data_IF_044777804573
#
_entry.id   IF_044777804573
#
_cell.length_a   1.000
_cell.length_b   1.000
_cell.length_c   1.000
_cell.angle_alpha   90.00
_cell.angle_beta   90.00
_cell.angle_gamma   90.00
#
_symmetry.space_group_name_H-M   'P 1'
#
loop_
_entity.id
_entity.type
_entity.pdbx_description
1 polymer ?
#
# COMPACT_ATOMS: atom_id res chain seq x y z
N UNK A 1 -36.03 -6.89 -9.27
CA UNK A 1 -36.45 -5.65 -9.37
C UNK A 1 -35.01 -4.74 -8.83
N UNK A 2 -34.55 -3.63 -10.23
CA UNK A 2 -34.48 -3.42 -11.32
C UNK A 2 -33.30 -4.14 -11.36
N UNK A 3 -33.36 -4.24 -13.02
CA UNK A 3 -32.28 -3.83 -13.74
C UNK A 3 -31.61 -2.76 -14.47
N UNK A 4 -30.07 -2.29 -14.77
CA UNK A 4 -30.22 -1.54 -15.42
C UNK A 4 -28.33 -1.71 -15.93
N UNK A 5 -28.17 -2.49 -17.07
CA UNK A 5 -27.85 -2.44 -18.07
C UNK A 5 -26.41 -1.47 -18.43
N UNK A 6 -25.47 -2.36 -18.84
CA UNK A 6 -24.67 -2.19 -20.28
C UNK A 6 -23.86 -0.98 -20.27
N UNK A 7 -22.50 -0.90 -20.09
CA UNK A 7 -21.59 -0.41 -21.43
C UNK A 7 -20.30 -1.03 -21.56
N UNK A 8 -20.71 -1.68 -22.83
CA UNK A 8 -19.40 -2.34 -23.51
C UNK A 8 -19.04 -1.73 -24.92
N UNK A 9 -19.14 -0.41 -25.07
CA UNK A 9 -18.61 -0.01 -25.86
C UNK A 9 -18.08 1.90 -26.07
N UNK A 10 -16.99 1.71 -24.45
CA UNK A 10 -16.27 2.97 -24.53
C UNK A 10 -14.88 2.57 -23.86
N UNK A 11 -14.51 1.37 -24.17
CA UNK A 11 -12.75 1.11 -23.84
C UNK A 11 -11.86 1.71 -25.31
N UNK A 12 -10.88 1.86 -24.96
CA UNK A 12 -9.70 2.05 -25.94
C UNK A 12 -9.59 0.72 -26.63
N UNK A 13 -9.52 0.80 -27.78
CA UNK A 13 -9.10 0.24 -28.76
C UNK A 13 -7.86 -0.37 -28.72
N UNK A 14 -7.61 -1.44 -29.05
CA UNK A 14 -6.01 -2.31 -29.17
C UNK A 14 -5.21 -0.77 -29.84
N UNK A 15 -4.92 -0.13 -30.82
CA UNK A 15 -3.99 0.93 -31.24
C UNK A 15 -4.18 2.07 -29.95
N UNK A 16 -5.20 2.50 -29.42
CA UNK A 16 -4.75 3.36 -28.57
C UNK A 16 -4.58 2.92 -27.49
N UNK A 17 -5.04 1.93 -27.00
CA UNK A 17 -4.08 0.90 -25.55
C UNK A 17 -2.63 0.63 -26.09
N UNK A 18 -2.26 0.45 -27.16
CA UNK A 18 -1.04 0.62 -27.69
C UNK A 18 -0.08 2.21 -27.26
N UNK A 19 -0.73 3.38 -28.06
CA UNK A 19 -0.36 4.06 -28.17
C UNK A 19 -0.34 5.01 -26.71
N UNK A 20 -1.53 4.60 -25.51
CA UNK A 20 -1.31 5.20 -24.21
C UNK A 20 -0.29 4.46 -23.47
N UNK A 21 0.32 2.79 -24.36
CA UNK A 21 0.98 2.14 -23.26
C UNK A 21 2.43 2.71 -23.35
N UNK A 22 2.67 3.30 -25.01
CA UNK A 22 3.87 3.68 -24.80
C UNK A 22 4.21 5.01 -24.67
N UNK A 23 3.04 6.08 -24.41
CA UNK A 23 3.13 7.73 -24.11
C UNK A 23 4.00 7.24 -22.61
N UNK A 24 3.26 6.53 -21.44
CA UNK A 24 3.10 6.24 -20.28
C UNK A 24 4.04 5.90 -20.15
N UNK A 25 4.42 4.84 -20.85
CA UNK A 25 6.15 4.42 -20.51
C UNK A 25 7.54 5.42 -21.03
N UNK A 26 7.31 6.58 -22.15
CA UNK A 26 8.05 7.29 -22.92
C UNK A 26 8.43 8.52 -21.54
N UNK A 27 6.75 8.78 -21.01
CA UNK A 27 7.01 9.94 -20.16
C UNK A 27 7.55 9.98 -18.73
N UNK A 28 7.16 8.46 -18.42
CA UNK A 28 7.91 8.05 -17.43
C UNK A 28 9.66 7.92 -16.96
N UNK A 29 9.76 7.25 -18.24
CA UNK A 29 11.68 7.64 -18.46
C UNK A 29 12.16 9.13 -18.91
N UNK A 30 11.21 9.81 -19.11
CA UNK A 30 11.80 10.97 -20.21
C UNK A 30 11.20 12.20 -19.08
N UNK A 31 10.05 12.05 -18.55
CA UNK A 31 9.46 13.24 -17.77
C UNK A 31 9.07 14.80 -19.03
N UNK A 32 9.28 14.25 -20.11
CA UNK A 32 9.08 14.83 -21.58
C UNK A 32 7.73 14.77 -22.11
N UNK A 33 6.80 15.85 -22.55
CA UNK A 33 5.54 15.64 -23.77
C UNK A 33 6.03 14.34 -24.29
N UNK A 34 4.90 13.83 -24.94
CA UNK A 34 5.44 12.80 -25.92
C UNK A 34 4.40 12.86 -27.38
N UNK A 35 5.12 13.36 -28.32
CA UNK A 35 5.03 13.97 -29.67
C UNK A 35 4.34 12.35 -30.39
N UNK A 36 3.69 12.45 -31.20
CA UNK A 36 2.91 11.44 -32.85
C UNK A 36 4.06 11.10 -33.49
N UNK A 37 5.30 12.19 -33.48
CA UNK A 37 6.90 11.92 -34.34
C UNK A 37 7.60 10.87 -34.04
N UNK A 38 7.41 10.98 -32.47
CA UNK A 38 8.14 10.14 -31.46
C UNK A 38 7.39 8.91 -31.44
N UNK A 39 6.43 8.15 -31.28
CA UNK A 39 6.21 7.53 -31.11
C UNK A 39 6.12 6.35 -32.90
N UNK A 40 6.23 7.02 -33.81
CA UNK A 40 5.98 6.26 -35.45
C UNK A 40 7.62 5.97 -35.23
N UNK A 41 8.83 6.64 -34.81
CA UNK A 41 9.86 6.26 -34.80
C UNK A 41 10.51 5.59 -33.89
N UNK A 42 10.14 5.17 -32.54
CA UNK A 42 10.43 4.68 -31.89
C UNK A 42 9.80 3.16 -31.86
N UNK A 43 8.01 3.50 -31.75
CA UNK A 43 7.25 2.16 -31.47
C UNK A 43 6.77 1.53 -32.76
N UNK A 44 7.38 2.04 -34.34
CA UNK A 44 6.71 1.44 -35.51
C UNK A 44 4.95 0.81 -35.13
N UNK A 45 4.34 1.52 -34.86
CA UNK A 45 2.75 1.35 -34.72
C UNK A 45 2.19 1.20 -35.78
N UNK A 46 2.69 0.79 -37.02
CA UNK A 46 1.98 0.19 -38.25
C UNK A 46 1.15 1.85 -39.21
N UNK A 47 1.15 3.19 -38.48
CA UNK A 47 0.45 4.18 -38.89
C UNK A 47 1.51 5.18 -38.88
N UNK A 48 0.85 6.59 -39.68
CA UNK A 48 1.87 7.56 -39.91
C UNK A 48 1.24 8.38 -38.81
N UNK A 49 2.54 9.54 -38.32
CA UNK A 49 2.18 10.55 -37.41
C UNK A 49 0.47 11.18 -37.38
N UNK A 50 0.19 11.67 -38.39
CA UNK A 50 -1.14 12.17 -38.65
C UNK A 50 -2.17 11.56 -38.17
N UNK A 51 -2.33 10.32 -38.08
CA UNK A 51 -3.08 9.13 -37.69
C UNK A 51 -3.05 9.34 -36.09
N UNK A 52 -1.97 8.76 -35.48
CA UNK A 52 -1.48 8.63 -34.48
C UNK A 52 -1.71 10.51 -33.84
N UNK A 53 -1.68 11.69 -34.09
CA UNK A 53 -2.04 13.03 -33.93
C UNK A 53 -3.58 13.19 -33.67
N UNK A 54 -4.35 12.15 -34.14
CA UNK A 54 -5.62 12.54 -34.40
C UNK A 54 -6.20 11.28 -33.09
N UNK A 55 -5.61 10.17 -32.89
CA UNK A 55 -6.57 9.44 -32.04
C UNK A 55 -5.54 9.85 -30.74
N UNK A 56 -4.61 10.53 -30.80
CA UNK A 56 -4.50 11.13 -29.53
C UNK A 56 -5.00 12.02 -28.68
N UNK A 57 -5.76 12.83 -29.97
CA UNK A 57 -6.64 14.49 -29.81
C UNK A 57 -7.91 13.59 -29.16
N UNK A 58 -8.76 12.61 -29.49
CA UNK A 58 -9.73 11.64 -29.49
C UNK A 58 -9.34 11.09 -27.81
N UNK A 59 -8.57 10.99 -27.74
CA UNK A 59 -7.87 9.71 -26.03
C UNK A 59 -7.91 11.41 -25.41
N UNK A 60 -7.12 12.60 -25.75
CA UNK A 60 -7.73 13.76 -24.83
C UNK A 60 -8.94 13.68 -24.43
N UNK A 61 -9.73 13.80 -25.55
CA UNK A 61 -11.35 14.57 -25.35
C UNK A 61 -11.86 13.28 -24.06
N UNK A 62 -11.17 12.17 -24.33
CA UNK A 62 -11.87 10.91 -23.43
C UNK A 62 -11.31 11.40 -22.15
N UNK A 63 -9.96 12.33 -22.10
CA UNK A 63 -8.96 12.27 -20.57
C UNK A 63 -8.84 11.36 -20.27
N UNK A 64 -8.27 10.81 -21.10
CA UNK A 64 -6.75 9.59 -21.22
C UNK A 64 -5.56 10.52 -21.05
N UNK A 65 -5.55 11.33 -22.30
CA UNK A 65 -4.41 12.44 -22.42
C UNK A 65 -4.46 13.39 -21.84
N UNK A 66 -3.41 14.59 -21.85
CA UNK A 66 -3.43 15.95 -21.38
C UNK A 66 -2.57 16.82 -22.40
N UNK A 67 -2.85 18.01 -23.19
CA UNK A 67 -2.20 18.98 -23.19
C UNK A 67 -1.27 19.85 -22.13
N UNK A 68 0.04 19.80 -21.91
CA UNK A 68 0.42 20.50 -20.93
C UNK A 68 0.72 21.91 -21.60
N UNK A 69 0.65 22.34 -22.69
CA UNK A 69 1.16 23.48 -23.19
C UNK A 69 0.51 23.53 -24.82
N UNK A 70 -0.06 24.34 -25.62
CA UNK A 70 -0.80 24.03 -27.06
C UNK A 70 0.68 24.08 -27.94
N UNK A 71 2.01 23.87 -27.57
CA UNK A 71 3.03 23.42 -28.93
C UNK A 71 3.24 22.25 -28.52
N UNK A 72 2.80 21.70 -27.17
CA UNK A 72 3.84 20.30 -26.10
C UNK A 72 3.02 19.02 -26.69
N UNK A 73 4.06 17.57 -27.23
CA UNK A 73 3.19 16.72 -26.80
C UNK A 73 1.86 16.55 -26.30
N UNK A 74 2.08 15.30 -25.56
CA UNK A 74 1.21 14.34 -24.99
C UNK A 74 1.27 13.87 -23.36
N UNK A 75 0.83 14.44 -22.61
CA UNK A 75 1.37 13.71 -21.25
C UNK A 75 -0.27 13.03 -21.22
N UNK A 76 0.14 11.18 -20.12
CA UNK A 76 -0.85 10.90 -19.45
C UNK A 76 -1.70 11.67 -18.29
N UNK A 77 -2.85 11.60 -18.31
CA UNK A 77 -3.57 11.88 -17.11
C UNK A 77 -3.89 10.87 -16.19
N UNK A 78 -4.25 11.35 -15.16
CA UNK A 78 -4.63 10.33 -13.96
C UNK A 78 -5.43 9.20 -14.41
N UNK A 79 -6.69 9.43 -15.11
CA UNK A 79 -7.27 8.38 -15.50
C UNK A 79 -6.57 7.52 -16.38
N UNK A 80 -5.52 8.00 -17.51
CA UNK A 80 -4.23 7.30 -18.59
C UNK A 80 -3.53 6.50 -17.56
N UNK A 81 -2.81 7.13 -16.32
CA UNK A 81 -2.16 6.37 -15.23
C UNK A 81 -2.99 5.00 -15.10
N UNK A 82 -4.15 5.23 -14.54
CA UNK A 82 -4.98 4.13 -13.64
C UNK A 82 -5.04 3.09 -14.79
N UNK A 83 -6.00 3.84 -16.03
CA UNK A 83 -6.31 2.61 -17.10
C UNK A 83 -4.35 1.87 -17.85
N UNK A 84 -3.71 2.62 -17.60
CA UNK A 84 -2.41 1.88 -17.98
C UNK A 84 -2.24 1.11 -16.84
N UNK A 85 -2.14 1.41 -15.46
CA UNK A 85 -1.62 0.10 -14.35
C UNK A 85 -2.89 -0.95 -14.24
N UNK A 86 -3.97 -0.30 -14.26
CA UNK A 86 -4.96 -1.80 -14.09
C UNK A 86 -5.03 -2.63 -15.47
N UNK A 87 -4.60 -1.95 -16.96
CA UNK A 87 -5.46 -3.05 -18.08
C UNK A 87 -3.87 -3.05 -18.83
N UNK A 88 -2.95 -2.43 -18.89
CA UNK A 88 -1.85 -2.30 -20.02
C UNK A 88 -0.57 -2.69 -19.50
N UNK A 89 -0.14 -2.46 -18.19
CA UNK A 89 0.84 -2.78 -17.21
C UNK A 89 0.98 -4.42 -17.03
N UNK A 90 2.19 -5.07 -17.48
CA UNK A 90 2.71 -6.36 -17.33
C UNK A 90 3.57 -5.83 -15.93
N UNK A 91 3.19 -6.64 -14.28
CA UNK A 91 4.19 -6.85 -13.79
C UNK A 91 5.72 -7.17 -13.81
N UNK A 92 6.52 -6.56 -14.16
CA UNK A 92 7.91 -6.99 -13.87
C UNK A 92 8.26 -7.97 -13.00
N UNK A 93 8.51 -9.26 -13.10
CA UNK A 93 8.87 -10.47 -12.10
C UNK A 93 10.08 -9.76 -11.17
N UNK A 94 9.43 -9.89 -9.99
CA UNK A 94 11.01 -10.10 -9.03
C UNK A 94 11.94 -10.76 -8.88
N UNK A 95 13.25 -10.91 -9.16
CA UNK A 95 14.18 -11.51 -9.44
C UNK A 95 14.14 -12.47 -8.41
N UNK A 96 14.59 -13.94 -7.81
CA UNK A 96 15.04 -14.53 -7.36
C UNK A 96 15.93 -14.42 -6.10
N UNK A 97 16.62 -13.58 -6.47
CA UNK A 97 17.85 -12.87 -5.52
C UNK A 97 16.77 -11.79 -4.69
N UNK A 98 16.16 -10.91 -5.69
CA UNK A 98 15.75 -9.85 -4.65
C UNK A 98 14.53 -10.66 -3.65
N UNK A 99 14.12 -11.66 -4.10
CA UNK A 99 12.85 -12.31 -3.42
C UNK A 99 13.61 -12.59 -2.05
N UNK A 100 14.70 -13.46 -2.31
CA UNK A 100 15.79 -13.83 -1.02
C UNK A 100 15.83 -13.20 -0.27
N UNK A 101 16.30 -11.92 -0.68
CA UNK A 101 16.94 -10.81 0.62
C UNK A 101 15.55 -10.31 1.16
N UNK A 102 14.38 -9.82 0.12
CA UNK A 102 12.96 -9.64 1.21
C UNK A 102 12.54 -10.11 2.10
N UNK A 103 12.49 -11.83 1.84
CA UNK A 103 12.50 -12.88 3.13
C UNK A 103 13.71 -12.74 3.99
N UNK A 104 14.72 -12.80 3.74
CA UNK A 104 15.66 -12.99 5.14
C UNK A 104 15.22 -11.72 5.79
N UNK A 105 15.19 -10.43 4.57
CA UNK A 105 14.99 -9.32 5.30
C UNK A 105 13.80 -9.02 6.35
N UNK A 106 12.55 -9.71 6.19
CA UNK A 106 11.33 -9.72 7.03
C UNK A 106 11.72 -10.87 8.17
N UNK A 107 11.93 -12.07 7.73
CA UNK A 107 12.39 -13.19 8.58
C UNK A 107 13.05 -12.91 10.07
N UNK A 108 14.43 -11.77 9.36
CA UNK A 108 15.20 -11.46 10.97
C UNK A 108 14.51 -10.64 12.36
N UNK A 109 13.30 -10.24 11.56
CA UNK A 109 12.53 -9.72 13.18
C UNK A 109 11.87 -10.14 14.09
N UNK A 110 12.07 -9.67 15.39
CA UNK A 110 11.44 -10.14 16.88
C UNK A 110 9.98 -10.14 16.70
N UNK A 111 9.53 -10.64 17.22
CA UNK A 111 7.56 -10.91 17.42
C UNK A 111 7.52 -9.47 17.48
N UNK A 112 7.60 -8.26 17.39
CA UNK A 112 6.87 -6.91 17.81
C UNK A 112 6.66 -6.56 16.14
N UNK A 113 5.09 -6.40 16.05
CA UNK A 113 4.45 -6.19 15.14
C UNK A 113 5.07 -4.71 14.23
N UNK A 114 5.52 -3.40 15.26
CA UNK A 114 5.67 -2.06 15.10
C UNK A 114 7.37 -2.51 14.81
N UNK A 115 8.21 -3.34 14.93
CA UNK A 115 9.53 -3.97 14.53
C UNK A 115 9.40 -3.83 12.39
N UNK A 116 8.48 -4.88 12.59
CA UNK A 116 8.17 -5.81 11.22
C UNK A 116 7.89 -4.06 10.29
N UNK A 117 6.93 -3.41 10.96
CA UNK A 117 6.65 -2.28 9.63
C UNK A 117 7.27 -1.33 9.50
N UNK A 118 7.97 -1.28 10.67
CA UNK A 118 9.25 0.18 10.60
C UNK A 118 10.07 -0.85 9.67
N UNK A 119 10.72 -2.02 9.46
CA UNK A 119 11.63 -2.55 8.52
C UNK A 119 10.85 -2.91 7.08
N UNK A 120 10.18 -2.78 7.04
CA UNK A 120 9.04 -2.90 5.73
C UNK A 120 9.25 -1.88 4.90
N UNK A 121 8.68 -0.97 5.57
CA UNK A 121 8.65 0.66 5.14
C UNK A 121 9.98 0.83 4.78
N UNK A 122 11.04 0.92 5.72
CA UNK A 122 12.37 1.03 5.68
C UNK A 122 13.24 0.42 4.07
N UNK A 123 12.86 -0.84 3.62
CA UNK A 123 13.03 -1.51 2.93
C UNK A 123 12.06 -0.82 1.43
N UNK A 124 10.78 -1.24 1.35
CA UNK A 124 10.23 -0.46 0.49
C UNK A 124 10.82 1.19 -0.36
N UNK A 125 11.31 2.02 0.94
CA UNK A 125 11.78 3.03 0.58
C UNK A 125 13.18 3.03 0.04
N UNK A 126 14.04 2.10 0.55
CA UNK A 126 15.28 1.85 -0.27
C UNK A 126 14.93 1.06 -1.38
N UNK A 127 13.97 0.59 -1.87
CA UNK A 127 13.79 0.00 -3.12
C UNK A 127 13.47 0.57 -3.97
N UNK A 128 12.32 1.30 -3.89
CA UNK A 128 11.60 2.23 -4.65
C UNK A 128 11.90 3.98 -4.69
N UNK A 129 13.15 4.35 -3.76
CA UNK A 129 13.28 5.26 -3.66
C UNK A 129 12.06 6.18 -3.10
N UNK A 130 10.80 5.78 -2.58
CA UNK A 130 9.47 6.64 -2.72
C UNK A 130 9.48 6.85 -1.01
N UNK A 131 8.94 7.83 -0.03
CA UNK A 131 8.31 7.64 1.02
C UNK A 131 6.99 6.30 1.23
N UNK A 132 7.67 5.10 1.83
CA UNK A 132 6.34 4.36 2.53
C UNK A 132 6.03 4.93 4.21
N UNK A 133 4.56 4.44 3.81
CA UNK A 133 3.90 4.51 5.29
C UNK A 133 3.45 3.73 5.29
N UNK A 134 2.80 2.76 6.72
CA UNK A 134 1.83 1.80 7.02
C UNK A 134 1.49 2.41 7.67
N UNK A 135 -0.02 2.10 8.03
CA UNK A 135 -0.56 2.08 9.14
C UNK A 135 -1.36 0.93 9.96
N UNK A 136 -1.33 1.64 11.77
CA UNK A 136 -1.81 0.28 11.57
C UNK A 136 -3.30 0.27 11.73
N UNK A 137 -3.88 -1.17 11.31
CA UNK A 137 -5.28 -1.20 11.19
C UNK A 137 -6.18 -0.51 12.32
N UNK A 138 -7.37 0.00 11.88
CA UNK A 138 -8.05 0.98 12.48
C UNK A 138 -8.34 0.36 14.30
N UNK A 139 -7.99 1.36 15.23
CA UNK A 139 -8.17 0.44 16.49
C UNK A 139 -10.21 0.20 16.89
N UNK A 140 -10.58 0.36 15.99
CA UNK A 140 -11.66 -0.10 16.04
C UNK A 140 -12.52 -1.10 16.00
N UNK A 141 -11.68 -2.34 16.82
CA UNK A 141 -12.24 -3.39 17.11
C UNK A 141 -10.84 -3.85 18.20
N UNK A 142 -10.19 -2.83 18.83
CA UNK A 142 -9.07 -3.44 19.58
C UNK A 142 -9.91 -3.84 21.18
N UNK A 143 -9.79 -5.21 21.48
CA UNK A 143 -10.28 -5.65 22.68
C UNK A 143 -9.36 -6.23 23.50
N UNK A 144 -9.39 -6.00 24.93
CA UNK A 144 -8.27 -6.46 25.84
C UNK A 144 -8.77 -8.26 26.15
N UNK A 145 -7.68 -8.98 25.44
CA UNK A 145 -7.85 -10.48 25.60
C UNK A 145 -7.14 -11.49 26.80
N UNK A 146 -5.61 -10.53 27.63
CA UNK A 146 -5.87 -10.94 28.76
C UNK A 146 -4.84 -9.77 29.36
N UNK A 147 -5.11 -10.02 31.23
CA UNK A 147 -4.33 -9.38 31.86
C UNK A 147 -3.19 -10.18 32.34
N UNK A 148 -2.29 -9.96 32.66
CA UNK A 148 -1.65 -10.71 33.52
C UNK A 148 -0.83 -9.60 34.39
N UNK A 149 -1.36 -10.15 36.16
CA UNK A 149 -0.43 -9.36 36.82
C UNK A 149 0.62 -10.27 38.05
N UNK A 150 1.61 -9.73 37.79
CA UNK A 150 3.26 -10.38 38.53
C UNK A 150 3.58 -8.99 39.71
N UNK A 151 4.02 -10.03 41.08
CA UNK A 151 5.09 -9.29 41.76
C UNK A 151 5.97 -8.80 40.97
N UNK A 152 6.76 -7.45 40.64
CA UNK A 152 8.37 -7.21 40.23
C UNK A 152 9.11 -6.89 42.00
N UNK A 153 8.49 -6.82 42.52
CA UNK A 153 9.55 -6.47 43.89
C UNK A 153 8.53 -6.52 44.68
N UNK A 154 9.31 -6.12 46.42
CA UNK A 154 7.88 -6.03 47.48
C UNK A 154 7.42 -5.04 47.57
N UNK A 155 7.19 -4.02 46.69
CA UNK A 155 6.62 -2.75 46.52
C UNK A 155 6.04 -2.14 44.64
N UNK A 156 6.62 -3.34 43.92
CA UNK A 156 5.80 -3.51 43.04
C UNK A 156 5.23 -4.12 42.20
N UNK A 157 4.61 -4.32 41.16
CA UNK A 157 3.53 -4.94 40.33
C UNK A 157 4.02 -5.19 38.96
N UNK A 158 4.02 -5.56 38.58
CA UNK A 158 4.13 -5.74 36.73
C UNK A 158 2.57 -6.25 36.21
N UNK A 159 2.06 -5.06 35.58
CA UNK A 159 0.71 -5.77 34.66
C UNK A 159 1.15 -5.71 32.99
N UNK A 160 0.82 -6.76 32.24
CA UNK A 160 0.60 -6.94 31.17
C UNK A 160 -0.73 -6.66 30.81
N UNK A 161 -0.80 -6.18 29.89
CA UNK A 161 -1.91 -6.74 28.66
C UNK A 161 -2.14 -6.75 27.56
N UNK A 162 -2.87 -8.10 26.98
CA UNK A 162 -2.64 -8.46 25.58
C UNK A 162 -4.00 -7.87 24.99
N UNK A 163 -3.59 -7.52 23.66
CA UNK A 163 -4.92 -7.13 23.25
C UNK A 163 -5.28 -7.83 22.08
N UNK A 164 -6.27 -7.82 21.38
CA UNK A 164 -7.04 -8.63 19.74
C UNK A 164 -5.77 -9.25 19.13
N UNK A 165 -5.25 -7.53 18.67
CA UNK A 165 -4.36 -7.24 17.99
C UNK A 165 -3.00 -8.08 18.43
N UNK A 166 -2.70 -8.64 19.26
CA UNK A 166 -1.31 -9.10 19.71
C UNK A 166 -0.27 -8.29 19.92
N UNK A 167 -1.01 -6.87 20.11
CA UNK A 167 -0.04 -5.46 21.10
C UNK A 167 -0.04 -6.24 22.28
N UNK A 168 0.58 -5.79 22.65
CA UNK A 168 0.91 -5.98 24.54
C UNK A 168 1.58 -4.60 25.18
N UNK A 169 0.73 -3.85 26.03
CA UNK A 169 1.13 -2.96 27.19
C UNK A 169 1.99 -3.74 28.55
N UNK A 170 3.07 -2.97 28.72
CA UNK A 170 3.45 -3.34 29.89
C UNK A 170 3.47 -2.19 30.90
N UNK A 171 2.95 -2.00 31.91
CA UNK A 171 2.66 -0.60 33.09
C UNK A 171 3.35 -1.70 34.33
N UNK A 172 4.34 -0.62 34.84
CA UNK A 172 5.20 -1.09 36.53
C UNK A 172 3.82 -0.21 37.22
N UNK A 173 3.37 -0.46 38.03
CA UNK A 173 2.26 -0.18 39.24
C UNK A 173 3.31 0.32 40.36
N UNK A 174 3.44 1.08 41.24
CA UNK A 174 4.81 1.26 42.37
C UNK A 174 3.77 1.49 43.58
N UNK A 175 4.57 1.06 44.59
CA UNK A 175 3.65 1.58 46.06
C UNK A 175 2.57 0.35 45.80
N UNK A 176 2.60 -0.82 45.88
CA UNK A 176 1.59 -1.81 45.79
C UNK A 176 2.51 -3.11 45.87
N UNK A 177 2.54 -3.50 46.97
CA UNK A 177 2.75 -4.82 47.61
C UNK A 177 2.12 -6.02 47.25
N UNK A 178 2.13 -7.02 46.25
CA UNK A 178 1.54 -8.00 46.18
C UNK A 178 2.14 -9.92 46.45
N UNK A 179 1.33 -9.92 47.28
CA UNK A 179 2.06 -11.87 46.75
C UNK A 179 1.48 -12.61 45.79
N UNK A 180 2.69 -13.87 45.89
CA UNK A 180 2.33 -13.95 44.13
C UNK A 180 0.79 -14.60 43.94
N UNK A 181 -0.47 -15.49 45.43
CA UNK A 181 -0.77 -15.12 45.57
C UNK A 181 -2.24 -14.34 45.21
N UNK A 182 -2.05 -13.28 45.62
CA UNK A 182 -3.26 -12.17 45.62
C UNK A 182 -2.95 -11.48 44.27
N UNK A 183 -1.68 -11.33 43.53
CA UNK A 183 -1.97 -11.51 42.34
C UNK A 183 -2.51 -12.29 41.02
N UNK A 184 -2.47 -13.38 41.36
CA UNK A 184 -3.23 -14.61 40.93
C UNK A 184 -4.62 -14.05 40.56
N UNK A 185 -5.60 -13.99 42.21
CA UNK A 185 -6.63 -13.29 42.37
C UNK A 185 -6.83 -12.07 42.04
N UNK A 186 -5.80 -10.96 41.59
CA UNK A 186 -6.44 -9.79 41.17
C UNK A 186 -6.61 -10.26 39.63
N UNK A 187 -5.54 -11.29 39.11
CA UNK A 187 -5.36 -11.41 37.54
C UNK A 187 -6.81 -11.66 37.07
N UNK A 188 -7.03 -13.37 37.78
CA UNK A 188 -8.25 -13.64 37.67
C UNK A 188 -9.50 -12.59 37.46
N UNK A 189 -9.92 -11.54 38.94
CA UNK A 189 -10.67 -10.91 38.97
C UNK A 189 -11.02 -9.23 37.90
N UNK A 190 -9.81 -9.20 37.20
CA UNK A 190 -9.49 -8.40 36.21
C UNK A 190 -9.66 -8.99 34.50
N UNK A 191 -9.40 -10.07 34.75
CA UNK A 191 -9.57 -10.70 33.53
C UNK A 191 -11.25 -11.35 33.04
N UNK A 192 -11.95 -11.36 34.28
CA UNK A 192 -13.15 -11.61 34.63
C UNK A 192 -13.89 -10.18 34.04
N UNK A 193 -13.73 -9.33 34.05
CA UNK A 193 -14.20 -8.10 34.44
C UNK A 193 -13.79 -6.95 32.78
N UNK A 194 -12.97 -7.41 32.17
CA UNK A 194 -12.17 -6.70 31.56
C UNK A 194 -12.31 -7.07 30.50
N UNK A 195 -11.63 -9.14 30.37
CA UNK A 195 -11.50 -9.57 28.68
C UNK A 195 -12.66 -9.45 28.06
N UNK A 196 -12.35 -9.18 26.63
CA UNK A 196 -13.37 -9.41 25.50
C UNK A 196 -13.83 -7.40 25.41
N UNK A 197 -13.61 -7.02 26.23
CA UNK A 197 -14.13 -5.29 26.24
C UNK A 197 -13.13 -4.36 25.09
N UNK A 198 -13.90 -3.65 24.26
CA UNK A 198 -13.41 -2.62 23.57
C UNK A 198 -12.13 -1.93 24.16
N UNK A 199 -11.64 -1.44 23.85
CA UNK A 199 -10.43 -0.07 24.81
C UNK A 199 -10.99 1.17 23.64
#
# INVERSE_FOLDING_TARGET
MESETNQPAMELDARKQRILKVIVNDYVATAEPVGSHVLVERYSLGVKSATIRSEMAEMSERGYLRQPHTSAGRVPSDRGYRFYVSRLMVPAPIASEETARIRSAVASVSSELDTIIRKTCGLLTAMTRLPAVATAPDATDTRLKQIFVSPASENKVLLVLLFSTGHTETRLVLDLALSANDALILAGALNERLSGKEV
#
